data_IF_376135785568
#
_entry.id   IF_376135785568
#
_cell.length_a   1.000
_cell.length_b   1.000
_cell.length_c   1.000
_cell.angle_alpha   90.00
_cell.angle_beta   90.00
_cell.angle_gamma   90.00
#
_symmetry.space_group_name_H-M   'P 1'
#
loop_
_entity.id
_entity.type
_entity.pdbx_description
1 polymer ?
#
# COMPACT_ATOMS: atom_id res chain seq x y z
N UNK A 1 -5.17 5.65 22.15
CA UNK A 1 -4.95 6.65 21.00
C UNK A 1 -5.73 5.96 19.83
N UNK A 2 -6.38 6.54 18.63
CA UNK A 2 -6.52 5.65 17.38
C UNK A 2 -5.63 6.60 16.36
N UNK A 3 -5.13 5.62 15.41
CA UNK A 3 -5.08 6.81 14.14
C UNK A 3 -5.73 7.22 13.50
N UNK A 4 -4.85 7.99 12.81
CA UNK A 4 -5.93 9.00 12.16
C UNK A 4 -6.09 8.23 10.55
N UNK A 5 -6.96 8.52 10.11
CA UNK A 5 -6.92 7.95 8.40
C UNK A 5 -5.89 8.27 7.78
N UNK A 6 -5.83 9.47 7.51
CA UNK A 6 -4.34 9.98 7.05
C UNK A 6 -3.14 9.16 7.18
N UNK A 7 -2.79 8.89 8.59
CA UNK A 7 -1.74 8.01 8.66
C UNK A 7 -1.87 6.53 8.16
N UNK A 8 -3.27 5.89 8.28
CA UNK A 8 -3.44 4.73 7.90
C UNK A 8 -3.21 4.40 6.48
N UNK A 9 -3.59 5.74 5.53
CA UNK A 9 -3.43 5.86 4.04
C UNK A 9 -2.01 5.67 3.67
N UNK A 10 -1.35 6.54 4.24
CA UNK A 10 0.03 6.56 4.22
C UNK A 10 0.93 5.52 4.29
N UNK A 11 0.62 4.45 5.67
CA UNK A 11 1.46 3.20 5.30
C UNK A 11 0.97 2.49 4.68
N UNK A 12 -0.66 2.14 3.82
CA UNK A 12 -0.76 1.39 2.99
C UNK A 12 -0.41 2.06 1.64
N UNK A 13 -0.14 2.99 1.18
CA UNK A 13 0.51 3.90 -0.14
C UNK A 13 2.34 3.13 0.01
N UNK A 14 2.80 3.89 1.15
CA UNK A 14 4.01 3.09 1.20
C UNK A 14 4.23 1.40 1.18
N UNK A 15 3.82 1.33 1.75
CA UNK A 15 4.08 -0.40 1.45
C UNK A 15 3.66 -1.12 0.55
N UNK A 16 2.55 -0.56 -0.34
CA UNK A 16 2.62 -0.64 -1.47
C UNK A 16 3.63 -0.63 -2.44
N UNK A 17 3.77 0.76 -2.70
CA UNK A 17 5.18 1.15 -3.31
C UNK A 17 6.17 0.43 -2.89
N UNK A 18 6.65 0.19 -2.27
CA UNK A 18 7.85 -0.29 -2.00
C UNK A 18 7.69 -1.51 -1.96
N UNK A 19 6.71 -2.53 -2.18
CA UNK A 19 6.21 -3.80 -2.44
C UNK A 19 6.69 -4.06 -4.09
N UNK A 20 5.65 -3.16 -4.82
CA UNK A 20 6.44 -2.92 -6.02
C UNK A 20 7.49 -2.57 -6.77
N UNK A 21 8.03 -1.87 -5.82
CA UNK A 21 9.57 -1.45 -6.25
C UNK A 21 10.79 -2.78 -6.15
N UNK A 22 10.05 -3.38 -5.17
CA UNK A 22 11.36 -4.88 -4.44
C UNK A 22 11.11 -5.74 -5.40
N UNK A 23 9.78 -5.64 -6.19
CA UNK A 23 9.12 -7.49 -6.51
C UNK A 23 9.57 -6.96 -7.95
N UNK A 24 9.99 -5.96 -8.31
CA UNK A 24 9.89 -5.87 -10.33
C UNK A 24 11.15 -4.92 -10.56
N UNK A 25 11.50 -3.57 -9.58
CA UNK A 25 12.71 -3.13 -10.13
C UNK A 25 12.63 -1.76 -10.42
N UNK A 26 11.12 -1.61 -10.68
CA UNK A 26 10.68 0.01 -10.86
C UNK A 26 9.91 0.80 -10.16
N UNK A 27 9.74 2.18 -9.91
CA UNK A 27 9.13 3.09 -9.61
C UNK A 27 7.51 3.01 -10.03
N UNK A 28 6.80 3.31 -8.32
CA UNK A 28 5.04 3.11 -8.47
C UNK A 28 4.86 4.31 -8.47
N UNK A 29 4.62 5.31 -8.80
CA UNK A 29 3.82 6.63 -8.94
C UNK A 29 2.18 6.37 -8.39
N UNK A 30 1.41 6.43 -7.73
CA UNK A 30 0.36 6.31 -7.85
C UNK A 30 -0.29 7.29 -7.85
N UNK A 31 -1.55 6.26 -8.82
CA UNK A 31 -2.39 7.25 -9.66
C UNK A 31 -3.62 7.61 -8.77
N UNK A 32 -3.97 5.72 -8.33
CA UNK A 32 -5.47 6.12 -7.47
C UNK A 32 -5.03 5.09 -6.62
N UNK A 33 -5.29 5.33 -5.33
CA UNK A 33 -5.82 4.61 -4.15
C UNK A 33 -7.02 4.59 -3.82
N UNK A 34 -8.04 3.67 -3.63
CA UNK A 34 -9.36 3.60 -3.10
C UNK A 34 -8.84 2.40 -1.41
N UNK A 35 -8.90 3.17 -0.31
CA UNK A 35 -8.91 2.76 1.15
C UNK A 35 -10.44 2.51 1.73
N UNK A 36 -10.27 0.99 2.13
CA UNK A 36 -11.79 0.60 2.77
C UNK A 36 -11.12 0.62 4.42
N UNK A 37 -11.83 1.73 5.28
CA UNK A 37 -11.93 1.41 6.55
C UNK A 37 -12.90 0.50 7.35
N UNK A 38 -12.77 -0.36 7.67
CA UNK A 38 -13.40 -2.03 8.22
C UNK A 38 -13.88 -1.40 10.06
N UNK A 39 -12.80 -0.42 10.59
CA UNK A 39 -12.77 -0.26 11.80
C UNK A 39 -12.01 0.41 12.26
N UNK A 40 -11.75 1.25 13.77
CA UNK A 40 -10.92 2.34 14.25
C UNK A 40 -10.11 1.46 14.71
N UNK A 41 -8.32 2.06 14.00
CA UNK A 41 -6.70 1.35 14.17
C UNK A 41 -6.96 1.82 15.76
N UNK A 42 -6.89 0.55 16.95
CA UNK A 42 -6.48 0.63 18.27
C UNK A 42 -6.07 0.06 18.36
N UNK A 43 -4.35 0.07 19.65
CA UNK A 43 -3.31 -0.67 19.92
C UNK A 43 -2.32 -0.59 19.78
N UNK A 44 -0.95 -0.96 19.90
CA UNK A 44 0.39 -0.44 19.91
C UNK A 44 1.01 -1.26 18.73
N UNK A 45 0.56 -2.02 18.09
CA UNK A 45 1.10 -2.56 16.84
C UNK A 45 0.14 -3.02 15.69
N UNK A 46 0.55 -2.03 14.18
CA UNK A 46 0.16 -2.35 13.39
C UNK A 46 1.21 -2.90 11.83
N UNK A 47 0.26 -3.77 11.26
CA UNK A 47 1.48 -4.63 10.48
C UNK A 47 0.85 -4.61 9.06
N UNK A 48 1.50 -3.84 7.94
CA UNK A 48 0.94 -3.55 6.44
C UNK A 48 1.52 -4.80 5.65
N UNK A 49 1.02 -5.41 5.32
CA UNK A 49 0.68 -6.68 4.06
C UNK A 49 0.81 -6.25 2.74
N UNK A 50 1.52 -6.14 1.81
CA UNK A 50 1.50 -5.29 0.37
C UNK A 50 1.81 -6.49 -0.63
N UNK A 51 1.37 -6.54 -1.74
CA UNK A 51 1.32 -7.86 -2.68
C UNK A 51 1.02 -6.97 -4.42
N UNK A 52 1.51 -7.13 -5.04
CA UNK A 52 1.53 -7.08 -6.81
C UNK A 52 0.74 -8.00 -6.96
N UNK A 53 -0.55 -7.19 -7.77
CA UNK A 53 -1.80 -8.02 -7.90
C UNK A 53 -1.53 -8.44 -9.69
N UNK A 54 -1.00 -7.08 -10.49
CA UNK A 54 -0.69 -7.43 -11.68
C UNK A 54 0.23 -6.36 -12.25
N UNK A 55 0.88 -6.35 -12.92
CA UNK A 55 1.90 -5.50 -13.87
C UNK A 55 1.99 -5.31 -15.34
N UNK A 56 1.69 -4.58 -15.75
CA UNK A 56 1.88 -4.16 -17.27
C UNK A 56 3.11 -3.17 -17.71
N UNK A 57 3.17 -2.76 -19.03
CA UNK A 57 4.41 -1.79 -19.25
C UNK A 57 4.40 -0.50 -18.55
N UNK A 58 2.97 -0.04 -18.61
CA UNK A 58 2.60 1.69 -17.99
C UNK A 58 1.96 1.56 -16.32
N UNK A 59 1.01 0.23 -16.67
CA UNK A 59 0.39 0.46 -14.75
C UNK A 59 0.72 -1.03 -14.04
N UNK A 60 0.93 -1.06 -13.17
CA UNK A 60 0.48 -2.06 -11.95
C UNK A 60 -0.98 -1.75 -10.94
N UNK A 61 -1.28 -3.05 -10.79
CA UNK A 61 -2.38 -2.62 -9.44
C UNK A 61 -1.87 -3.45 -8.30
N UNK A 62 -1.96 -3.10 -7.01
CA UNK A 62 -1.32 -3.54 -5.64
C UNK A 62 -2.58 -3.45 -4.98
N UNK A 63 -2.30 -4.30 -3.79
CA UNK A 63 -2.79 -4.79 -3.28
C UNK A 63 -2.20 -4.61 -1.48
N UNK A 64 -3.14 -3.55 -0.43
CA UNK A 64 -1.88 -3.75 0.63
C UNK A 64 -3.55 -3.83 1.93
N UNK A 65 -2.72 -4.81 3.35
CA UNK A 65 -4.07 -4.94 4.27
C UNK A 65 -3.07 -4.28 5.66
N UNK A 66 -4.15 -3.28 6.19
CA UNK A 66 -3.50 -3.23 7.27
C UNK A 66 -4.13 -4.10 8.09
N UNK A 67 -3.39 -4.62 9.29
CA UNK A 67 -3.99 -5.54 10.49
C UNK A 67 -3.54 -5.04 11.38
N UNK A 68 -4.06 -5.00 12.76
CA UNK A 68 -3.62 -4.67 14.21
C UNK A 68 -3.42 -6.10 15.04
N UNK A 69 -3.68 -5.90 16.43
CA UNK A 69 -2.86 -6.48 17.19
C UNK A 69 -3.92 -8.02 16.93
N UNK A 70 -3.50 -9.07 16.93
CA UNK A 70 -4.13 -10.79 16.96
C UNK A 70 -4.36 -11.03 15.30
N UNK A 71 -3.88 -10.02 14.14
CA UNK A 71 -4.21 -10.42 12.93
C UNK A 71 -5.61 -9.30 12.42
N UNK A 72 -6.34 -8.98 13.21
CA UNK A 72 -7.87 -8.20 13.27
C UNK A 72 -7.18 -6.91 12.24
N UNK A 73 -7.68 -7.09 10.50
CA UNK A 73 -7.89 -6.58 9.81
C UNK A 73 -8.66 -5.27 10.24
N UNK A 74 -8.32 -3.88 9.38
CA UNK A 74 -8.27 -2.72 9.89
C UNK A 74 -8.77 -2.50 8.75
N UNK A 75 -8.05 -2.34 7.98
CA UNK A 75 -8.23 -1.46 6.43
C UNK A 75 -7.31 -2.19 5.43
N UNK A 76 -7.92 -1.87 4.66
CA UNK A 76 -7.28 -2.83 3.24
C UNK A 76 -7.58 -1.67 1.88
N UNK A 77 -6.68 -1.28 1.22
CA UNK A 77 -6.31 -1.03 0.06
C UNK A 77 -6.02 -1.39 -1.36
N UNK A 78 -6.85 -0.81 -2.26
CA UNK A 78 -6.31 -0.98 -3.80
C UNK A 78 -5.88 -0.10 -4.48
N UNK A 79 -4.51 0.22 -5.11
CA UNK A 79 -4.18 0.87 -5.61
C UNK A 79 -3.63 0.54 -7.06
N UNK A 80 -3.61 1.95 -7.60
CA UNK A 80 -3.19 1.54 -9.27
C UNK A 80 -2.25 2.79 -9.06
N UNK A 81 -0.79 2.28 -9.88
CA UNK A 81 0.08 2.90 -9.83
C UNK A 81 0.83 2.86 -11.18
N UNK A 82 1.31 4.22 -11.74
CA UNK A 82 2.26 3.60 -13.00
C UNK A 82 3.32 3.34 -12.48
N UNK A 83 3.92 2.41 -13.59
CA UNK A 83 5.06 1.85 -14.06
C UNK A 83 6.10 2.98 -14.28
N UNK A 84 7.32 3.16 -13.27
CA UNK A 84 8.40 4.19 -13.94
C UNK A 84 9.96 3.30 -13.93
N UNK A 85 10.37 3.49 -14.55
CA UNK A 85 12.34 2.94 -14.71
C UNK A 85 12.82 3.84 -13.99
N UNK A 86 13.27 3.70 -12.74
CA UNK A 86 13.73 4.57 -11.66
C UNK A 86 15.23 4.41 -12.06
N UNK A 87 15.69 3.61 -13.20
CA UNK A 87 17.17 4.31 -13.30
C UNK A 87 17.28 5.61 -13.89
N UNK A 88 16.64 6.43 -14.58
CA UNK A 88 16.71 7.42 -15.18
C UNK A 88 16.30 8.75 -14.37
N UNK A 89 16.20 8.37 -12.87
CA UNK A 89 16.15 9.48 -11.71
C UNK A 89 17.49 9.07 -10.91
N UNK A 90 18.16 8.48 -11.17
CA UNK A 90 19.67 7.94 -10.27
C UNK A 90 20.77 8.66 -10.93
#
# INVERSE_FOLDING_TARGET
MALSGGSIAEMLDQAAAHCGTLVTGHGFPTLTMTVNYLRAAKGSLFVVTARVRSVTSTSAVLEADLAGEQGRSVASASIVAQVRDISRYA
#
